data_IF_677826531299
#
_entry.id   IF_677826531299
#
_cell.length_a   1.000
_cell.length_b   1.000
_cell.length_c   1.000
_cell.angle_alpha   90.00
_cell.angle_beta   90.00
_cell.angle_gamma   90.00
#
_symmetry.space_group_name_H-M   'P 1'
#
loop_
_entity.id
_entity.type
_entity.pdbx_description
1 polymer ?
#
# COMPACT_ATOMS: atom_id res chain seq x y z
N UNK A 1 41.97 -25.03 28.66
CA UNK A 1 41.74 -24.84 27.17
C UNK A 1 40.60 -25.77 26.34
N UNK A 2 40.91 -27.42 26.54
CA UNK A 2 39.56 -27.55 25.85
C UNK A 2 38.48 -27.20 25.98
N UNK A 3 37.62 -27.26 27.08
CA UNK A 3 36.57 -26.85 27.59
C UNK A 3 35.89 -25.50 27.11
N UNK A 4 36.81 -24.36 27.03
CA UNK A 4 36.70 -23.20 26.02
C UNK A 4 36.12 -22.92 24.65
N UNK A 5 37.35 -23.87 24.03
CA UNK A 5 36.90 -24.16 22.38
C UNK A 5 35.50 -25.27 22.12
N UNK A 6 34.92 -26.16 23.43
CA UNK A 6 33.85 -26.46 22.95
C UNK A 6 32.47 -25.32 23.06
N UNK A 7 32.60 -24.31 24.07
CA UNK A 7 31.52 -23.37 24.62
C UNK A 7 31.58 -22.67 23.18
N UNK A 8 32.64 -22.30 22.29
CA UNK A 8 32.63 -21.66 21.29
C UNK A 8 31.98 -22.25 19.71
N UNK A 9 31.93 -23.22 20.10
CA UNK A 9 31.36 -23.86 18.75
C UNK A 9 30.09 -24.62 18.74
N UNK A 10 29.66 -24.50 20.23
CA UNK A 10 27.89 -24.95 20.36
C UNK A 10 26.88 -23.67 20.21
N UNK A 11 27.68 -22.09 20.31
CA UNK A 11 26.82 -20.86 20.03
C UNK A 11 26.80 -20.73 18.39
N UNK A 12 27.66 -21.36 17.53
CA UNK A 12 27.45 -20.93 15.90
C UNK A 12 25.86 -22.25 15.35
N UNK A 13 25.76 -22.96 16.42
CA UNK A 13 24.68 -24.09 15.60
C UNK A 13 23.37 -23.40 15.87
N UNK A 14 22.49 -22.20 15.83
CA UNK A 14 21.68 -21.41 15.64
C UNK A 14 20.82 -20.88 14.83
N UNK A 15 22.46 -20.14 14.14
CA UNK A 15 22.25 -19.09 13.12
C UNK A 15 22.41 -19.62 11.86
N UNK A 16 21.50 -19.27 11.07
CA UNK A 16 21.00 -19.50 9.96
C UNK A 16 21.19 -18.65 8.66
N UNK A 17 21.47 -17.26 8.84
CA UNK A 17 21.60 -16.43 8.50
C UNK A 17 22.73 -15.12 9.39
N UNK A 18 23.58 -15.00 9.48
CA UNK A 18 24.39 -13.95 10.22
C UNK A 18 24.93 -13.07 8.67
N UNK A 19 24.78 -11.78 9.33
CA UNK A 19 25.89 -11.05 8.37
C UNK A 19 27.48 -10.82 9.35
N UNK A 20 28.39 -11.48 8.35
CA UNK A 20 29.50 -11.10 8.85
C UNK A 20 30.67 -11.11 8.00
N UNK A 21 32.16 -10.71 8.31
CA UNK A 21 32.97 -10.09 7.69
C UNK A 21 33.32 -11.06 6.69
N UNK A 22 32.47 -11.97 6.26
CA UNK A 22 33.65 -12.83 5.32
C UNK A 22 33.42 -13.07 4.12
N UNK A 23 33.90 -13.48 3.24
CA UNK A 23 34.04 -13.35 1.78
C UNK A 23 33.07 -13.48 0.77
N UNK A 24 32.21 -14.17 1.44
CA UNK A 24 31.07 -14.54 0.32
C UNK A 24 29.47 -14.06 0.41
N UNK A 25 29.22 -13.57 -0.70
CA UNK A 25 27.96 -13.01 -0.88
C UNK A 25 26.83 -11.89 -0.47
N UNK A 26 27.44 -12.05 1.47
CA UNK A 26 26.63 -11.37 1.94
C UNK A 26 27.45 -10.82 3.30
N UNK A 27 28.61 -10.07 2.80
CA UNK A 27 29.58 -9.64 3.53
C UNK A 27 29.80 -8.34 3.41
N UNK A 28 29.28 -6.78 4.07
CA UNK A 28 29.97 -5.68 4.31
C UNK A 28 31.48 -5.97 4.38
N UNK A 29 31.96 -6.42 3.46
CA UNK A 29 33.61 -6.47 3.68
C UNK A 29 33.66 -5.29 2.12
N UNK A 30 32.52 -5.40 1.49
CA UNK A 30 33.27 -3.75 0.35
C UNK A 30 33.35 -2.26 1.58
N UNK A 31 31.99 -2.24 2.23
CA UNK A 31 31.85 -0.95 3.07
C UNK A 31 33.01 -1.17 4.28
N UNK A 32 33.49 -1.65 4.83
CA UNK A 32 34.59 -1.94 5.38
C UNK A 32 36.47 -1.45 4.79
N UNK A 33 36.46 -1.13 3.59
CA UNK A 33 37.94 -1.04 3.23
C UNK A 33 37.69 0.32 2.20
N UNK A 34 36.34 1.19 2.17
CA UNK A 34 36.29 2.26 1.59
C UNK A 34 35.05 3.00 2.67
N UNK A 35 35.74 4.34 3.35
CA UNK A 35 35.28 5.17 3.61
C UNK A 35 34.40 5.70 2.44
N UNK A 36 32.87 5.56 3.45
CA UNK A 36 31.85 6.18 2.53
C UNK A 36 31.35 7.48 3.37
N UNK A 37 30.90 8.21 2.77
CA UNK A 37 30.34 9.48 3.08
C UNK A 37 28.62 9.29 2.74
N UNK A 38 28.76 8.81 4.53
CA UNK A 38 27.08 8.28 4.34
C UNK A 38 25.86 9.21 4.40
N UNK A 39 26.51 10.14 4.51
CA UNK A 39 24.91 11.36 4.36
C UNK A 39 24.69 11.76 3.12
N UNK A 40 24.82 10.94 1.84
CA UNK A 40 24.38 10.96 0.31
C UNK A 40 23.37 9.99 0.36
N UNK A 41 23.21 8.76 1.09
CA UNK A 41 22.26 7.77 0.90
C UNK A 41 21.17 8.07 1.85
N UNK A 42 20.81 8.94 2.70
CA UNK A 42 19.79 9.76 3.11
C UNK A 42 18.86 10.10 2.50
N UNK A 43 17.54 9.13 3.11
CA UNK A 43 16.30 9.56 2.94
C UNK A 43 15.21 9.83 1.36
N UNK A 44 15.03 8.48 1.36
CA UNK A 44 13.95 8.52 0.52
C UNK A 44 13.13 7.05 1.13
N UNK A 45 12.78 7.49 2.55
CA UNK A 45 11.81 6.46 3.33
C UNK A 45 10.48 6.35 2.64
N UNK A 46 10.62 5.12 2.37
CA UNK A 46 9.15 5.12 1.98
C UNK A 46 7.98 5.79 3.02
N UNK A 47 7.14 6.29 2.86
CA UNK A 47 6.18 6.79 3.78
C UNK A 47 5.16 6.09 3.44
N UNK A 48 4.08 5.68 4.27
CA UNK A 48 2.97 5.54 4.48
C UNK A 48 1.92 6.17 3.45
N UNK A 49 1.74 6.21 2.26
CA UNK A 49 0.88 6.90 1.62
C UNK A 49 -0.65 5.74 1.23
N UNK A 50 -0.87 4.64 0.95
CA UNK A 50 -2.30 4.24 1.13
C UNK A 50 -2.78 4.17 2.05
N UNK A 51 -2.99 4.08 3.68
CA UNK A 51 -3.10 4.03 4.69
C UNK A 51 -4.00 5.18 5.83
N UNK A 52 -3.34 6.48 4.95
CA UNK A 52 -3.78 7.63 5.44
C UNK A 52 -5.13 7.99 5.17
N UNK A 53 -5.81 7.94 4.26
CA UNK A 53 -7.21 8.10 3.93
C UNK A 53 -8.16 6.99 4.57
N UNK A 54 -7.92 6.00 4.91
CA UNK A 54 -8.04 4.95 5.18
C UNK A 54 -9.31 4.84 6.74
N UNK A 55 -10.47 4.35 6.89
CA UNK A 55 -10.79 4.40 8.03
C UNK A 55 -10.28 3.11 9.01
N UNK A 56 -9.53 3.66 10.21
CA UNK A 56 -8.83 2.90 11.05
C UNK A 56 -9.69 1.86 12.15
N UNK A 57 -9.71 1.00 12.35
CA UNK A 57 -10.24 0.35 13.55
C UNK A 57 -9.50 -0.77 14.68
N UNK A 58 -9.35 -0.38 15.77
CA UNK A 58 -8.51 -0.83 16.39
C UNK A 58 -9.41 -2.22 16.91
N UNK A 59 -8.47 -3.40 17.03
CA UNK A 59 -9.28 -4.98 17.75
C UNK A 59 -8.77 -4.36 19.18
N UNK A 60 -9.87 -4.41 20.33
CA UNK A 60 -9.64 -4.47 21.72
C UNK A 60 -8.98 -5.71 21.69
N UNK A 61 -7.81 -5.72 22.87
CA UNK A 61 -7.36 -6.43 23.67
C UNK A 61 -8.29 -7.66 23.92
N UNK A 62 -7.84 -9.00 23.53
CA UNK A 62 -8.88 -10.29 23.38
C UNK A 62 -9.74 -10.33 22.88
N UNK A 63 -10.12 -9.75 21.62
CA UNK A 63 -10.73 -9.45 20.97
C UNK A 63 -10.75 -10.51 19.66
N UNK A 64 -10.14 -11.46 19.57
CA UNK A 64 -9.87 -12.35 18.69
C UNK A 64 -8.96 -11.74 17.74
N UNK A 65 -8.80 -12.53 16.46
CA UNK A 65 -8.13 -12.28 15.35
C UNK A 65 -8.88 -11.58 14.12
N UNK A 66 -10.14 -11.50 14.48
CA UNK A 66 -11.09 -11.08 13.43
C UNK A 66 -12.14 -10.04 13.79
N UNK A 67 -12.17 -9.32 12.67
CA UNK A 67 -13.09 -7.96 12.76
C UNK A 67 -14.21 -8.29 11.91
N UNK A 68 -15.78 -7.86 12.08
CA UNK A 68 -16.56 -7.69 11.16
C UNK A 68 -17.04 -6.43 11.25
N UNK A 69 -17.15 -5.79 9.82
CA UNK A 69 -18.02 -4.61 9.38
C UNK A 69 -19.00 -5.43 8.79
N UNK A 70 -20.08 -4.40 9.51
CA UNK A 70 -22.02 -4.45 8.91
C UNK A 70 -22.24 -3.35 8.43
N UNK A 71 -22.67 -3.92 6.81
CA UNK A 71 -23.38 -2.25 6.39
C UNK A 71 -24.60 -2.28 5.58
N UNK A 72 -25.30 -1.61 6.54
CA UNK A 72 -26.74 -1.86 5.76
C UNK A 72 -27.00 -1.67 4.93
N UNK A 73 -28.36 -1.91 3.73
CA UNK A 73 -28.40 -2.16 2.33
C UNK A 73 -29.61 -0.64 2.55
N UNK A 74 -29.39 0.21 1.91
CA UNK A 74 -30.43 1.24 1.19
C UNK A 74 -31.65 0.71 0.86
N UNK A 75 -33.07 1.26 1.26
CA UNK A 75 -33.78 0.67 1.21
C UNK A 75 -34.04 1.24 -0.31
N UNK A 76 -35.25 0.91 -1.03
CA UNK A 76 -35.88 1.38 -1.87
C UNK A 76 -36.34 2.19 -1.83
N UNK A 77 -36.38 3.19 -3.11
CA UNK A 77 -37.27 4.70 -2.82
C UNK A 77 -38.69 4.10 -3.34
N UNK A 78 -39.79 5.18 -2.21
CA UNK A 78 -41.21 4.51 -2.10
C UNK A 78 -41.63 5.63 -3.41
N UNK A 79 -42.13 4.91 -4.59
CA UNK A 79 -42.81 5.92 -5.54
C UNK A 79 -44.52 5.73 -5.10
N UNK A 80 -44.69 4.64 -4.72
CA UNK A 80 -46.14 4.75 -4.99
C UNK A 80 -47.11 5.49 -3.99
N UNK A 81 -48.16 5.89 -4.00
CA UNK A 81 -49.05 6.81 -3.42
C UNK A 81 -50.16 5.28 -2.28
N UNK A 82 -50.00 5.69 -0.93
CA UNK A 82 -50.73 4.82 0.02
C UNK A 82 -52.36 4.63 -0.56
N UNK A 83 -52.81 3.95 -0.74
CA UNK A 83 -54.02 3.35 0.12
C UNK A 83 -54.53 3.73 1.05
N UNK A 84 -55.95 4.31 1.00
CA UNK A 84 -56.02 4.72 2.46
C UNK A 84 -56.99 3.60 3.05
N UNK A 85 -56.58 3.05 4.30
CA UNK A 85 -57.78 1.89 4.76
C UNK A 85 -56.26 1.00 4.41
N UNK A 86 -55.37 0.82 4.00
CA UNK A 86 -54.64 -0.31 3.90
C UNK A 86 -53.31 0.05 4.28
N UNK A 87 -52.82 -1.24 5.12
CA UNK A 87 -51.38 -1.48 5.49
C UNK A 87 -50.68 -1.46 4.67
N UNK A 88 -49.60 -0.77 4.14
CA UNK A 88 -48.31 -1.26 2.92
C UNK A 88 -47.69 -2.76 3.78
N UNK A 89 -47.20 -3.64 2.54
CA UNK A 89 -46.54 -4.66 3.26
C UNK A 89 -45.17 -4.07 4.16
N UNK A 90 -44.50 -4.14 4.84
CA UNK A 90 -43.45 -3.83 5.59
C UNK A 90 -41.59 -4.26 4.98
N UNK A 91 -41.40 -3.15 4.45
CA UNK A 91 -39.26 -3.23 4.21
C UNK A 91 -38.67 -4.22 4.96
N UNK A 92 -38.23 -5.24 4.72
CA UNK A 92 -36.86 -5.80 5.61
C UNK A 92 -35.68 -5.09 5.60
N UNK A 93 -34.76 -5.33 6.44
CA UNK A 93 -33.86 -4.27 6.31
C UNK A 93 -32.73 -5.81 6.47
N UNK A 94 -31.84 -5.56 5.02
CA UNK A 94 -30.56 -6.28 5.05
C UNK A 94 -29.55 -5.90 5.14
N UNK A 95 -28.73 -6.34 6.09
CA UNK A 95 -27.14 -6.12 6.18
C UNK A 95 -26.28 -7.22 5.56
N UNK A 96 -25.18 -6.82 5.13
CA UNK A 96 -24.21 -7.00 4.36
C UNK A 96 -22.76 -7.02 5.70
N UNK A 97 -21.98 -8.25 5.61
CA UNK A 97 -21.42 -8.57 6.36
C UNK A 97 -19.85 -8.26 5.79
N UNK A 98 -18.67 -7.70 6.19
CA UNK A 98 -17.75 -7.89 5.63
C UNK A 98 -16.98 -8.20 7.10
N UNK A 99 -15.81 -9.34 6.59
CA UNK A 99 -15.24 -9.78 7.82
C UNK A 99 -13.19 -9.85 7.50
N UNK A 100 -12.02 -9.22 8.24
CA UNK A 100 -10.85 -8.60 8.31
C UNK A 100 -10.45 -9.35 8.96
N UNK A 101 -9.43 -10.37 8.70
CA UNK A 101 -8.30 -11.55 9.74
C UNK A 101 -7.24 -10.62 9.73
N UNK A 102 -6.99 -10.11 10.93
CA UNK A 102 -5.25 -9.41 11.21
C UNK A 102 -4.22 -10.43 10.90
N UNK A 103 -3.25 -10.14 10.30
CA UNK A 103 -2.25 -10.94 9.61
C UNK A 103 -0.76 -10.27 10.49
N UNK A 104 0.12 -10.85 11.01
CA UNK A 104 1.50 -10.36 11.76
C UNK A 104 2.10 -10.63 10.33
N UNK A 105 2.90 -9.62 10.25
CA UNK A 105 4.37 -9.46 9.27
C UNK A 105 5.38 -8.58 10.30
N UNK A 106 6.99 -9.06 9.74
CA UNK A 106 7.99 -8.64 10.73
C UNK A 106 9.07 -9.40 9.44
N UNK A 107 10.28 -9.23 10.08
CA UNK A 107 11.50 -9.40 9.46
C UNK A 107 12.64 -9.10 10.55
N UNK A 108 13.86 -10.01 10.49
CA UNK A 108 14.46 -9.55 11.57
C UNK A 108 16.13 -10.09 11.09
N UNK A 109 17.12 -9.12 11.70
CA UNK A 109 18.58 -9.21 10.84
C UNK A 109 19.37 -9.86 11.74
N UNK A 110 20.35 -10.94 11.65
CA UNK A 110 21.45 -11.33 12.82
C UNK A 110 22.44 -10.41 12.68
N UNK A 111 23.19 -10.24 13.92
CA UNK A 111 24.32 -9.37 13.30
C UNK A 111 25.17 -9.84 14.34
N UNK A 112 26.73 -10.49 13.94
CA UNK A 112 27.66 -10.98 15.06
C UNK A 112 28.08 -9.90 15.44
N UNK A 113 28.48 -10.27 17.37
CA UNK A 113 29.15 -9.45 18.04
C UNK A 113 30.86 -9.03 17.69
N UNK A 114 31.37 -9.59 16.65
CA UNK A 114 32.43 -9.43 16.33
C UNK A 114 32.16 -8.31 15.16
N UNK A 115 31.66 -8.36 14.22
CA UNK A 115 30.99 -7.12 13.25
C UNK A 115 30.69 -6.44 13.90
N UNK A 116 29.97 -6.00 15.37
CA UNK A 116 29.72 -4.66 15.44
C UNK A 116 30.61 -4.20 16.48
N UNK A 117 31.72 -5.02 16.99
CA UNK A 117 33.07 -4.85 17.38
C UNK A 117 34.42 -4.24 16.33
N UNK A 118 34.07 -4.76 15.31
CA UNK A 118 34.97 -4.49 14.45
C UNK A 118 34.37 -3.60 12.99
N UNK A 119 33.35 -3.25 12.99
CA UNK A 119 32.99 -2.41 11.93
C UNK A 119 33.06 -0.84 12.14
N UNK A 120 33.80 -0.26 10.86
CA UNK A 120 34.08 0.94 11.10
C UNK A 120 33.04 1.93 10.86
N UNK A 121 31.94 1.64 10.70
CA UNK A 121 30.09 1.69 10.41
C UNK A 121 29.24 1.76 11.47
N UNK A 122 28.53 2.37 12.03
CA UNK A 122 27.47 1.98 13.07
C UNK A 122 26.43 1.28 12.23
N UNK A 123 26.92 -0.51 12.01
CA UNK A 123 26.09 -1.39 11.83
C UNK A 123 24.72 -1.48 12.28
N UNK A 124 24.87 -1.10 13.12
CA UNK A 124 23.03 -1.57 14.25
C UNK A 124 22.60 -0.47 13.80
N UNK A 125 22.45 0.57 14.01
CA UNK A 125 22.06 2.35 14.07
C UNK A 125 21.29 1.70 12.24
N UNK A 126 22.33 1.74 11.30
CA UNK A 126 21.64 1.25 9.86
C UNK A 126 20.88 0.32 9.96
N UNK A 127 20.93 -1.08 10.40
CA UNK A 127 20.35 -1.88 10.01
C UNK A 127 19.06 -1.62 10.65
N UNK A 128 18.46 -0.82 12.00
CA UNK A 128 17.22 -0.82 12.17
C UNK A 128 16.68 0.51 11.33
N UNK A 129 17.44 1.45 11.09
CA UNK A 129 16.77 2.45 10.14
C UNK A 129 16.18 1.66 9.06
N UNK A 130 17.05 0.75 8.07
CA UNK A 130 16.60 -0.12 6.99
C UNK A 130 15.61 -1.25 7.35
N UNK A 131 15.52 -1.74 8.63
CA UNK A 131 14.26 -2.63 8.88
C UNK A 131 13.02 -1.60 9.40
N UNK A 132 13.14 -0.49 9.46
CA UNK A 132 11.98 0.49 9.43
C UNK A 132 11.36 1.12 8.33
N UNK A 133 12.66 1.21 7.26
CA UNK A 133 12.02 1.29 6.09
C UNK A 133 11.38 0.21 5.35
N UNK A 134 11.99 -0.99 5.58
CA UNK A 134 11.52 -2.46 5.18
C UNK A 134 10.05 -2.56 5.18
N UNK A 135 9.80 -2.01 6.53
CA UNK A 135 8.16 -1.90 7.47
C UNK A 135 7.79 -1.57 6.87
N UNK A 136 7.59 -0.01 6.92
CA UNK A 136 7.06 1.11 6.02
C UNK A 136 6.65 0.50 4.81
N UNK A 137 7.71 0.40 3.70
CA UNK A 137 7.53 -0.21 2.36
C UNK A 137 6.17 -1.48 2.29
N UNK A 138 6.41 -2.64 2.83
CA UNK A 138 5.87 -4.08 3.45
C UNK A 138 4.31 -3.39 3.53
N UNK A 139 4.26 -2.81 4.26
CA UNK A 139 2.70 -2.35 4.89
C UNK A 139 2.10 -1.64 4.14
N UNK A 140 2.63 -0.57 3.54
CA UNK A 140 2.12 0.42 2.17
C UNK A 140 1.85 -0.41 1.07
N UNK A 141 2.80 -1.67 0.29
CA UNK A 141 2.23 -2.73 -0.38
C UNK A 141 1.41 -3.34 -0.18
N UNK A 142 1.62 -3.99 1.08
CA UNK A 142 -0.16 -4.71 1.60
C UNK A 142 -1.16 -4.05 1.30
N UNK A 143 -0.99 -2.86 1.15
CA UNK A 143 -2.20 -2.27 1.65
C UNK A 143 -2.96 -1.40 0.58
N UNK A 144 -1.94 -1.56 -0.81
CA UNK A 144 -2.11 -1.05 -2.01
C UNK A 144 -2.50 -2.38 -2.63
N UNK A 145 -2.25 -3.46 -2.36
CA UNK A 145 -2.65 -4.79 -3.24
C UNK A 145 -3.88 -5.06 -3.04
N UNK A 146 -4.52 -4.76 -1.45
CA UNK A 146 -5.58 -4.98 -1.25
C UNK A 146 -6.81 -3.98 -1.69
N UNK A 147 -6.31 -2.64 -1.77
CA UNK A 147 -6.60 -1.89 -2.57
C UNK A 147 -7.11 -2.29 -3.76
N UNK A 148 -6.17 -2.40 -4.87
CA UNK A 148 -6.23 -2.73 -6.13
C UNK A 148 -6.73 -4.35 -6.38
N UNK A 149 -7.03 -5.03 -5.40
CA UNK A 149 -7.77 -6.08 -5.63
C UNK A 149 -9.33 -5.91 -5.49
N UNK A 150 -9.90 -4.76 -5.26
CA UNK A 150 -11.40 -4.37 -5.41
C UNK A 150 -12.13 -4.42 -6.58
N UNK A 151 -13.39 -4.45 -6.76
CA UNK A 151 -13.92 -4.99 -7.85
C UNK A 151 -14.62 -3.66 -8.51
N UNK A 152 -14.69 -2.69 -7.77
CA UNK A 152 -15.08 -1.10 -8.17
C UNK A 152 -13.85 -0.40 -9.06
N UNK A 153 -13.55 -0.88 -10.28
CA UNK A 153 -12.35 -0.13 -11.03
C UNK A 153 -12.64 0.36 -12.28
N UNK A 154 -12.07 1.24 -12.97
CA UNK A 154 -12.36 2.40 -14.02
C UNK A 154 -10.90 2.03 -14.57
N UNK A 155 -11.58 1.51 -16.15
CA UNK A 155 -9.89 1.27 -16.51
C UNK A 155 -9.86 2.66 -17.59
N UNK A 156 -8.62 3.17 -18.10
CA UNK A 156 -8.33 4.36 -18.95
C UNK A 156 -8.79 4.18 -20.41
N UNK A 157 -9.52 4.55 -21.28
CA UNK A 157 -9.13 4.32 -22.28
C UNK A 157 -7.98 4.05 -23.31
N UNK A 158 -7.43 3.41 -24.11
CA UNK A 158 -6.68 3.15 -25.35
C UNK A 158 -6.70 5.03 -26.34
N UNK A 159 -5.69 5.27 -26.09
CA UNK A 159 -5.64 7.08 -26.98
C UNK A 159 -5.01 6.20 -28.03
N UNK A 160 -5.50 6.16 -29.86
CA UNK A 160 -5.16 6.10 -30.63
C UNK A 160 -4.64 7.17 -31.56
N UNK A 161 -4.44 6.94 -32.53
CA UNK A 161 -3.56 7.92 -33.94
C UNK A 161 -4.96 8.77 -33.87
N UNK A 162 -4.35 10.69 -33.85
CA UNK A 162 -5.76 11.65 -34.12
C UNK A 162 -6.00 11.68 -32.71
N UNK A 163 -5.93 11.17 -31.31
CA UNK A 163 -6.77 11.18 -30.22
C UNK A 163 -8.34 10.49 -30.28
N UNK A 164 -8.44 9.35 -31.06
CA UNK A 164 -9.39 8.23 -31.24
C UNK A 164 -9.26 7.32 -29.66
N UNK A 165 -10.59 7.75 -29.04
CA UNK A 165 -10.62 6.66 -27.54
C UNK A 165 -11.09 4.92 -27.76
N UNK A 166 -10.81 4.48 -27.60
CA UNK A 166 -11.19 3.02 -27.08
C UNK A 166 -11.16 2.64 -26.08
N UNK A 167 -12.54 2.74 -25.66
CA UNK A 167 -12.79 1.83 -24.05
C UNK A 167 -11.64 0.26 -23.92
N UNK A 168 -11.56 0.24 -22.45
CA UNK A 168 -11.00 -0.75 -21.94
C UNK A 168 -11.85 -1.44 -20.90
N UNK A 169 -12.02 -3.06 -20.89
CA UNK A 169 -13.28 -3.25 -20.05
C UNK A 169 -11.90 -4.47 -18.94
N UNK A 170 -11.17 -4.70 -19.41
CA UNK A 170 -10.45 -5.30 -18.13
C UNK A 170 -8.47 -4.85 -18.44
N UNK A 171 -8.21 -5.62 -17.35
CA UNK A 171 -6.44 -5.27 -16.67
C UNK A 171 -5.34 -5.58 -18.24
N UNK A 172 -6.17 -6.93 -18.77
CA UNK A 172 -5.41 -7.83 -19.70
C UNK A 172 -5.31 -6.65 -20.85
N UNK A 173 -6.70 -5.96 -21.27
CA UNK A 173 -6.60 -5.12 -22.69
C UNK A 173 -5.73 -3.79 -22.22
N UNK A 174 -5.28 -3.41 -21.08
CA UNK A 174 -4.60 -2.36 -21.01
C UNK A 174 -3.35 -2.24 -21.72
N UNK A 175 -2.46 -1.31 -22.17
CA UNK A 175 -1.33 -1.27 -23.02
C UNK A 175 -0.72 0.23 -22.69
N UNK A 176 0.32 0.51 -23.47
CA UNK A 176 1.34 1.78 -23.34
C UNK A 176 0.77 3.00 -23.72
N UNK A 177 -1.06 2.84 -24.28
CA UNK A 177 -1.64 3.89 -25.19
C UNK A 177 -2.74 4.15 -23.71
N UNK A 178 -3.10 3.70 -23.48
CA UNK A 178 -3.43 3.99 -22.03
C UNK A 178 -2.69 4.32 -21.01
N UNK A 179 -3.45 6.33 -21.11
CA UNK A 179 -3.13 7.16 -20.41
C UNK A 179 -4.16 7.75 -19.34
N UNK A 180 -3.45 8.20 -18.31
CA UNK A 180 -4.39 9.04 -17.12
C UNK A 180 -4.79 10.58 -17.75
N UNK A 181 -5.78 10.76 -17.75
CA UNK A 181 -6.05 12.11 -19.08
C UNK A 181 -7.28 12.66 -17.98
N UNK A 182 -7.03 14.12 -17.92
CA UNK A 182 -8.21 15.13 -16.80
C UNK A 182 -9.64 14.87 -17.10
N UNK A 183 -10.23 14.30 -18.87
CA UNK A 183 -11.58 13.61 -18.56
C UNK A 183 -11.61 12.09 -17.89
N UNK A 184 -10.62 11.79 -17.77
CA UNK A 184 -10.44 10.06 -17.08
C UNK A 184 -10.70 10.79 -15.13
N UNK A 185 -9.83 11.23 -15.12
CA UNK A 185 -10.56 12.02 -13.41
C UNK A 185 -11.51 12.25 -13.64
N UNK A 186 -12.33 13.40 -14.26
CA UNK A 186 -13.43 13.74 -14.07
C UNK A 186 -14.69 13.06 -14.33
N UNK A 187 -14.42 11.97 -15.16
CA UNK A 187 -15.42 10.58 -15.33
C UNK A 187 -15.56 9.77 -14.07
N UNK A 188 -14.56 9.58 -13.25
CA UNK A 188 -14.34 8.80 -12.49
C UNK A 188 -15.03 9.18 -10.77
N UNK A 189 -14.41 10.77 -10.82
CA UNK A 189 -15.63 11.49 -9.90
C UNK A 189 -16.97 11.92 -9.89
N UNK A 190 -17.30 11.47 -11.39
CA UNK A 190 -18.51 11.38 -11.81
C UNK A 190 -19.25 10.69 -11.45
N UNK A 191 -18.60 9.33 -11.58
CA UNK A 191 -19.34 7.82 -11.19
C UNK A 191 -19.19 7.60 -9.40
N UNK A 192 -18.02 8.02 -8.60
CA UNK A 192 -17.79 8.32 -7.37
C UNK A 192 -19.24 8.86 -6.89
N UNK A 193 -19.67 10.19 -6.97
CA UNK A 193 -20.59 11.08 -7.20
C UNK A 193 -21.74 10.26 -7.12
N UNK A 194 -22.32 9.81 -8.16
CA UNK A 194 -23.25 8.74 -8.53
C UNK A 194 -24.02 7.71 -7.90
N UNK A 195 -22.59 7.63 -6.86
CA UNK A 195 -22.45 6.03 -6.42
C UNK A 195 -23.00 6.47 -4.75
N UNK A 196 -22.90 8.04 -4.55
CA UNK A 196 -23.06 8.44 -3.12
C UNK A 196 -21.77 7.74 -2.58
N UNK A 197 -20.47 8.41 -3.02
CA UNK A 197 -19.52 7.77 -1.99
C UNK A 197 -18.76 8.99 -1.29
N UNK A 198 -18.75 8.86 -0.21
CA UNK A 198 -18.45 9.87 0.99
C UNK A 198 -16.94 10.75 0.33
N UNK A 199 -16.81 11.80 0.63
CA UNK A 199 -15.61 12.91 0.44
C UNK A 199 -14.76 12.91 1.69
N UNK A 200 -13.67 13.14 1.56
CA UNK A 200 -13.07 13.93 2.82
C UNK A 200 -12.73 15.53 2.27
N UNK A 201 -13.26 15.64 3.37
CA UNK A 201 -13.20 17.57 3.31
C UNK A 201 -13.50 17.73 2.29
N UNK A 202 -15.09 17.38 1.93
CA UNK A 202 -15.18 17.65 0.47
C UNK A 202 -14.98 17.24 -0.97
N UNK A 203 -13.23 16.70 -0.65
CA UNK A 203 -13.17 16.76 -2.00
C UNK A 203 -12.91 14.86 -1.83
N UNK A 204 -12.83 14.29 -3.10
CA UNK A 204 -11.55 12.73 -2.64
C UNK A 204 -10.04 13.27 -3.58
N UNK A 205 -9.53 12.56 -2.72
CA UNK A 205 -8.18 12.25 -3.18
C UNK A 205 -7.63 11.13 -3.87
N UNK A 206 -6.46 11.32 -4.97
CA UNK A 206 -5.83 10.71 -5.42
C UNK A 206 -4.75 9.83 -5.23
N UNK A 207 -4.45 9.05 -4.93
CA UNK A 207 -2.79 8.11 -4.62
C UNK A 207 -2.46 7.73 -6.45
N UNK A 208 -1.65 8.82 -7.03
CA UNK A 208 -1.05 8.06 -8.43
C UNK A 208 0.42 8.34 -8.37
N UNK A 209 1.02 7.51 -9.12
CA UNK A 209 2.43 7.00 -9.29
C UNK A 209 3.16 8.72 -9.98
N UNK A 210 4.21 9.25 -9.80
CA UNK A 210 5.13 9.92 -10.24
C UNK A 210 5.01 10.11 -11.76
N UNK A 211 4.95 8.99 -12.72
CA UNK A 211 5.01 9.02 -14.12
C UNK A 211 3.16 8.81 -14.50
N UNK A 212 2.51 8.64 -14.05
CA UNK A 212 1.46 9.08 -13.94
C UNK A 212 0.58 10.41 -14.11
N UNK A 213 1.16 10.81 -12.86
CA UNK A 213 1.13 12.34 -12.81
C UNK A 213 1.53 13.12 -13.74
N UNK A 214 3.00 12.65 -14.43
CA UNK A 214 3.55 13.62 -15.73
C UNK A 214 2.69 13.71 -16.64
N UNK A 215 2.24 12.33 -16.96
CA UNK A 215 0.87 11.82 -18.20
C UNK A 215 0.09 13.03 -17.99
N UNK A 216 -0.45 13.12 -16.61
CA UNK A 216 -1.99 13.77 -16.12
C UNK A 216 -1.57 15.65 -16.47
N UNK A 217 -0.06 15.84 -16.16
CA UNK A 217 0.89 17.42 -16.64
C UNK A 217 0.24 17.57 -18.07
N UNK A 218 0.55 16.82 -18.90
CA UNK A 218 0.53 17.13 -20.36
C UNK A 218 -0.33 17.16 -21.13
N UNK A 219 -1.53 16.76 -20.22
CA UNK A 219 -2.78 16.93 -21.14
C UNK A 219 -3.27 18.47 -21.59
N UNK A 220 -3.63 18.49 -22.18
CA UNK A 220 -3.53 19.50 -22.70
C UNK A 220 -4.49 20.80 -22.19
N UNK A 221 -5.94 20.08 -21.32
CA UNK A 221 -6.81 20.45 -20.64
C UNK A 221 -6.14 20.86 -19.60
N UNK A 222 -5.26 20.15 -18.37
CA UNK A 222 -4.52 20.79 -17.63
C UNK A 222 -3.50 21.69 -17.49
N UNK A 223 -2.98 21.80 -19.21
CA UNK A 223 -1.91 22.85 -19.43
C UNK A 223 -2.60 24.35 -19.62
N UNK A 224 -4.42 24.26 -19.82
CA UNK A 224 -5.06 25.63 -20.22
C UNK A 224 -5.90 25.79 -19.15
N UNK A 225 -5.86 24.98 -18.38
CA UNK A 225 -6.46 25.37 -16.80
C UNK A 225 -5.18 26.01 -15.55
N UNK A 226 -4.13 26.20 -16.05
CA UNK A 226 -2.96 26.55 -15.30
C UNK A 226 -2.18 28.14 -16.12
N UNK A 227 -2.76 28.09 -17.60
CA UNK A 227 -2.56 29.74 -18.00
C UNK A 227 -3.55 31.10 -17.59
#
# INVERSE_FOLDING_TARGET
>A
MKKMIMMLMELQLFATQTTALATSGNSLSAEMKTFYDMTLIDEAGPRLVHDQFGQKRPIPKNGGKTIEFRKFTPLAKVTGALTEGVTPAGNKLDVTTKTSTVKQYGDFIVISDVLDLTAIDPVLAETVKLLGDQSGLSMDTVTRNVINAGTNVSYCPKIGAGGAKTEVNSRSGMDTTCKLTVDMVQRTVAKLRAQNAPTFDGSYVAIIHPYVAYDLMRDPEWTEAHK
#
